data_IF_767655396786
#
_entry.id   IF_767655396786
#
_cell.length_a   1.000
_cell.length_b   1.000
_cell.length_c   1.000
_cell.angle_alpha   90.00
_cell.angle_beta   90.00
_cell.angle_gamma   90.00
#
_symmetry.space_group_name_H-M   'P 1'
#
loop_
_entity.id
_entity.type
_entity.pdbx_description
1 polymer ?
#
# COMPACT_ATOMS: atom_id res chain seq x y z
N UNK A 1 -22.98 -5.91 23.15
CA UNK A 1 -22.52 -5.57 22.09
C UNK A 1 -20.57 -4.91 22.52
N UNK A 2 -19.84 -5.47 22.21
CA UNK A 2 -18.81 -5.17 22.22
C UNK A 2 -18.17 -4.04 21.26
N UNK A 3 -18.36 -2.74 22.10
CA UNK A 3 -17.92 -1.60 21.34
C UNK A 3 -16.39 -1.41 21.20
N UNK A 4 -16.07 -1.30 19.74
CA UNK A 4 -14.62 -1.27 19.59
C UNK A 4 -14.08 -0.26 20.30
N UNK A 5 -12.85 -0.78 20.77
CA UNK A 5 -11.97 0.53 21.70
C UNK A 5 -11.66 1.66 20.51
N UNK A 6 -11.66 2.38 21.94
CA UNK A 6 -11.29 4.22 21.14
C UNK A 6 -9.76 3.67 20.71
N UNK A 7 -9.39 4.58 19.63
CA UNK A 7 -7.89 4.79 19.51
C UNK A 7 -6.99 5.19 20.37
N UNK A 8 -5.96 4.28 20.57
CA UNK A 8 -5.01 4.83 21.82
C UNK A 8 -4.78 6.39 21.79
N UNK A 9 -5.09 7.01 23.09
CA UNK A 9 -4.47 8.25 22.86
C UNK A 9 -3.20 8.90 22.45
N UNK A 10 -2.24 8.30 22.28
CA UNK A 10 -0.83 8.72 21.34
C UNK A 10 -1.06 8.70 20.19
N UNK A 11 -1.83 7.65 19.23
CA UNK A 11 -1.57 7.89 18.01
C UNK A 11 -3.21 8.72 17.64
N UNK A 12 -3.96 9.12 18.22
CA UNK A 12 -4.85 10.39 18.48
C UNK A 12 -3.97 11.54 18.75
N UNK A 13 -3.47 11.81 19.41
CA UNK A 13 -2.45 12.82 19.42
C UNK A 13 -1.15 13.06 17.99
N UNK A 14 -0.92 12.27 17.94
CA UNK A 14 0.02 12.26 16.57
C UNK A 14 -0.71 12.96 15.75
N UNK A 15 -1.76 11.94 14.88
CA UNK A 15 -2.81 12.39 14.10
C UNK A 15 -3.09 14.03 14.20
N UNK A 16 -3.61 14.60 15.31
CA UNK A 16 -3.86 15.85 16.31
C UNK A 16 -2.52 16.95 15.19
N UNK A 17 -1.35 16.75 15.71
CA UNK A 17 -0.33 17.09 15.21
C UNK A 17 0.20 17.19 14.25
N UNK A 18 0.15 16.20 13.56
CA UNK A 18 0.56 16.30 11.93
C UNK A 18 -0.61 17.18 11.20
N UNK A 19 -2.07 17.09 11.64
CA UNK A 19 -2.91 18.30 10.83
C UNK A 19 -2.77 19.23 11.11
N UNK A 20 -2.08 19.44 12.17
CA UNK A 20 -2.06 21.16 12.87
C UNK A 20 -0.60 21.47 12.36
N UNK A 21 0.36 21.03 12.14
CA UNK A 21 1.78 21.13 11.86
C UNK A 21 2.07 20.75 10.67
N UNK A 22 2.09 19.66 10.05
CA UNK A 22 2.51 19.21 8.94
C UNK A 22 1.67 19.30 7.84
N UNK A 23 0.65 18.94 7.71
CA UNK A 23 -0.47 18.84 6.71
C UNK A 23 -1.21 20.17 5.95
N UNK A 24 -0.94 21.69 6.33
CA UNK A 24 -0.48 22.73 5.67
C UNK A 24 0.50 22.90 5.10
N UNK A 25 1.74 22.32 4.87
CA UNK A 25 2.49 22.59 4.59
C UNK A 25 2.60 21.58 2.92
N UNK A 26 1.88 20.48 3.30
CA UNK A 26 1.34 19.34 2.09
C UNK A 26 0.04 20.01 1.26
N UNK A 27 -0.74 20.39 2.06
CA UNK A 27 -2.28 20.69 1.70
C UNK A 27 -2.13 21.11 0.00
N UNK A 28 -1.25 22.33 -0.38
CA UNK A 28 -1.49 22.43 -1.92
C UNK A 28 -0.89 21.41 -2.54
N UNK A 29 0.18 20.59 -2.27
CA UNK A 29 0.24 18.83 -3.09
C UNK A 29 -1.03 17.84 -3.46
N UNK A 30 -1.78 17.93 -2.00
CA UNK A 30 -2.56 16.91 -2.19
C UNK A 30 -4.11 17.95 -3.04
N UNK A 31 -3.88 19.22 -3.08
CA UNK A 31 -5.07 19.45 -3.88
C UNK A 31 -4.81 19.32 -5.18
N UNK A 32 -3.48 19.91 -5.42
CA UNK A 32 -3.21 19.85 -7.33
C UNK A 32 -3.27 18.11 -7.56
N UNK A 33 -3.48 17.27 -6.94
CA UNK A 33 -3.44 15.82 -7.16
C UNK A 33 -4.87 15.47 -7.05
N UNK A 34 -5.48 15.91 -6.36
CA UNK A 34 -7.48 15.67 -6.03
C UNK A 34 -7.45 16.34 -7.89
N UNK A 35 -7.31 17.59 -8.34
CA UNK A 35 -8.00 18.50 -9.02
C UNK A 35 -7.42 18.06 -10.39
N UNK A 36 -5.68 17.48 -10.75
CA UNK A 36 -5.62 17.18 -11.81
C UNK A 36 -5.43 15.72 -11.57
N UNK A 37 -5.40 14.63 -10.71
CA UNK A 37 -5.53 13.47 -11.33
C UNK A 37 -4.30 12.85 -10.33
N UNK A 38 -3.94 11.96 -10.20
CA UNK A 38 -2.59 11.24 -9.69
C UNK A 38 -1.89 10.58 -11.22
N UNK A 39 -0.84 10.73 -11.25
CA UNK A 39 0.27 10.47 -12.02
C UNK A 39 1.30 9.22 -12.03
N UNK A 40 1.51 8.61 -11.09
CA UNK A 40 2.70 7.85 -10.45
C UNK A 40 3.46 7.46 -11.48
N UNK A 41 4.53 7.33 -10.76
CA UNK A 41 5.79 6.82 -11.74
C UNK A 41 5.68 5.10 -12.02
N UNK A 42 5.83 4.30 -10.93
CA UNK A 42 5.71 3.09 -10.75
C UNK A 42 4.45 2.73 -9.63
N UNK A 43 4.05 1.32 -10.35
CA UNK A 43 3.15 1.03 -9.14
C UNK A 43 3.96 -0.25 -8.40
N UNK A 44 4.45 0.18 -7.09
CA UNK A 44 5.15 -0.92 -5.92
C UNK A 44 4.13 -1.70 -5.15
N UNK A 45 4.14 -3.19 -5.47
CA UNK A 45 3.33 -4.16 -4.82
C UNK A 45 4.98 -4.92 -3.75
N UNK A 46 4.17 -4.24 -2.36
CA UNK A 46 5.22 -4.86 -1.16
C UNK A 46 4.44 -5.20 0.18
N UNK A 47 5.06 -6.09 1.15
CA UNK A 47 4.58 -6.94 2.14
C UNK A 47 3.68 -5.92 2.79
N UNK A 48 3.01 -6.55 3.46
CA UNK A 48 2.55 -5.83 4.51
C UNK A 48 3.33 -5.39 6.17
N UNK A 49 4.70 -6.18 6.03
CA UNK A 49 5.12 -5.87 6.70
C UNK A 49 5.83 -4.46 7.35
N UNK A 50 5.50 -4.07 8.96
CA UNK A 50 5.63 -3.01 9.92
C UNK A 50 7.34 -2.19 8.60
N UNK A 51 8.25 -3.25 8.84
CA UNK A 51 9.36 -2.64 8.26
C UNK A 51 9.88 -2.90 6.79
N UNK A 52 8.67 -2.57 6.16
CA UNK A 52 8.86 -2.02 4.75
C UNK A 52 7.81 -1.35 4.62
N UNK A 53 8.40 0.10 4.25
CA UNK A 53 7.70 1.16 3.82
C UNK A 53 8.60 1.69 2.38
N UNK A 54 7.63 1.46 1.52
CA UNK A 54 8.38 1.73 0.11
C UNK A 54 8.62 3.19 -0.45
N UNK A 55 7.87 4.22 0.40
CA UNK A 55 8.07 5.61 0.24
C UNK A 55 9.11 5.92 0.82
N UNK A 56 9.90 5.62 2.23
CA UNK A 56 10.89 5.76 2.95
C UNK A 56 11.86 5.09 2.33
N UNK A 57 11.48 3.81 1.84
CA UNK A 57 13.70 3.31 0.94
C UNK A 57 13.50 3.89 -0.26
N UNK A 58 12.67 4.91 -1.11
CA UNK A 58 12.99 5.11 -1.95
C UNK A 58 12.72 6.63 -2.16
N UNK A 59 12.60 6.98 -0.97
CA UNK A 59 12.45 8.37 -0.10
C UNK A 59 11.47 9.78 -1.16
N UNK A 60 10.46 8.79 -1.57
CA UNK A 60 9.57 9.04 -2.55
C UNK A 60 8.58 10.28 -2.11
N UNK A 61 8.05 11.09 -2.83
CA UNK A 61 7.02 12.56 -2.19
C UNK A 61 5.43 11.74 -2.47
N UNK A 62 4.66 12.20 -2.34
CA UNK A 62 3.12 12.25 -2.45
C UNK A 62 2.75 12.26 -3.60
N UNK A 63 2.32 10.97 -4.66
CA UNK A 63 1.82 10.97 -5.24
C UNK A 63 2.58 10.13 -6.22
N UNK A 64 4.08 10.01 -6.19
CA UNK A 64 5.25 9.37 -6.97
C UNK A 64 4.38 8.02 -6.78
N UNK A 65 4.14 6.99 -6.28
CA UNK A 65 3.71 5.88 -6.47
C UNK A 65 2.45 5.34 -6.08
N UNK A 66 1.59 4.38 -6.72
CA UNK A 66 0.62 4.01 -6.94
C UNK A 66 1.06 2.28 -6.04
N UNK A 67 0.74 2.42 -4.73
CA UNK A 67 1.34 1.59 -3.77
C UNK A 67 0.20 0.39 -3.28
N UNK A 68 0.34 -0.97 -4.18
CA UNK A 68 -0.47 -2.29 -3.36
C UNK A 68 0.25 -2.87 -2.17
N UNK A 69 -0.23 -3.43 -0.67
CA UNK A 69 0.49 -4.26 -0.22
C UNK A 69 -0.70 -5.44 0.40
N UNK A 70 -0.16 -6.53 0.31
CA UNK A 70 -0.30 -7.88 0.52
C UNK A 70 0.79 -8.45 1.39
N UNK A 71 0.20 -10.03 2.17
CA UNK A 71 1.02 -10.38 2.49
C UNK A 71 2.35 -11.36 1.83
N UNK A 72 3.17 -11.04 1.86
CA UNK A 72 4.64 -11.74 1.29
C UNK A 72 4.67 -11.20 -0.25
N UNK A 73 4.22 -9.90 -0.19
CA UNK A 73 4.05 -9.04 -1.84
C UNK A 73 3.52 -10.48 -3.23
N UNK A 74 3.06 -11.19 -3.08
CA UNK A 74 2.72 -11.73 -3.80
C UNK A 74 2.25 -11.63 -5.09
N UNK A 75 2.16 -11.80 -6.20
CA UNK A 75 1.42 -11.71 -7.48
C UNK A 75 0.29 -12.63 -7.75
N UNK A 76 -1.10 -13.13 -7.69
CA UNK A 76 -1.52 -14.30 -7.82
C UNK A 76 -1.28 -14.53 -9.46
N UNK A 77 -1.33 -15.51 -10.29
CA UNK A 77 -1.68 -16.21 -11.24
C UNK A 77 -2.89 -15.00 -12.26
N UNK A 78 -2.63 -14.41 -13.30
CA UNK A 78 -3.48 -14.31 -13.90
C UNK A 78 -4.87 -14.98 -14.18
N UNK A 79 -6.24 -14.56 -13.69
CA UNK A 79 -7.41 -15.08 -13.41
C UNK A 79 -8.78 -14.34 -13.84
N UNK A 80 -9.59 -14.94 -14.67
CA UNK A 80 -10.80 -13.85 -14.88
C UNK A 80 -11.93 -14.14 -13.92
N UNK A 81 -11.55 -15.64 -13.43
CA UNK A 81 -12.87 -15.70 -12.22
C UNK A 81 -11.24 -15.97 -11.21
N UNK A 82 -12.07 -15.50 -9.79
CA UNK A 82 -11.43 -16.18 -8.42
C UNK A 82 -11.94 -15.05 -7.77
N UNK A 83 -11.86 -15.70 -6.33
CA UNK A 83 -12.26 -14.98 -5.23
C UNK A 83 -11.46 -14.03 -4.35
N UNK A 84 -10.05 -13.85 -4.71
CA UNK A 84 -9.28 -13.05 -4.34
C UNK A 84 -8.40 -12.34 -5.45
N UNK A 85 -9.28 -10.88 -6.12
CA UNK A 85 -9.20 -10.26 -7.18
C UNK A 85 -8.33 -9.02 -6.82
N UNK A 86 -8.13 -8.82 -5.24
CA UNK A 86 -7.62 -7.01 -5.09
C UNK A 86 -6.26 -7.18 -6.03
N UNK A 87 -4.95 -8.22 -5.67
CA UNK A 87 -3.63 -7.22 -6.67
C UNK A 87 -3.98 -7.21 -8.19
N UNK A 88 -4.63 -8.43 -8.75
CA UNK A 88 -5.12 -8.09 -9.74
C UNK A 88 -5.80 -6.85 -10.08
N UNK A 89 -6.79 -6.28 -9.26
CA UNK A 89 -7.46 -5.55 -9.81
C UNK A 89 -6.62 -4.22 -9.55
N UNK A 90 -6.10 -4.29 -8.74
CA UNK A 90 -4.65 -3.12 -8.32
C UNK A 90 -3.48 -2.60 -9.74
N UNK A 91 -3.29 -4.20 -9.96
CA UNK A 91 -2.41 -4.08 -11.86
C UNK A 91 -3.05 -3.77 -12.41
N UNK A 92 -4.10 -4.10 -12.61
CA UNK A 92 -5.29 -3.38 -13.78
C UNK A 92 -5.51 -2.30 -13.49
N UNK A 93 -5.68 -1.68 -12.43
CA UNK A 93 -5.89 -0.18 -12.38
C UNK A 93 -4.55 0.49 -12.90
N UNK A 94 -3.81 0.29 -12.46
CA UNK A 94 -2.43 0.57 -12.50
C UNK A 94 -2.06 0.67 -13.75
N UNK A 95 -1.94 0.09 -14.49
CA UNK A 95 -1.83 -0.06 -15.82
C UNK A 95 -2.74 0.52 -16.98
N UNK A 96 -3.74 0.41 -17.11
CA UNK A 96 -4.79 0.64 -17.51
C UNK A 96 -5.57 1.73 -17.45
N UNK A 97 -5.77 1.97 -16.30
CA UNK A 97 -6.06 3.57 -15.83
C UNK A 97 -5.23 4.65 -15.81
N UNK A 98 -4.00 4.48 -14.61
CA UNK A 98 -2.80 5.13 -14.37
C UNK A 98 -1.69 5.21 -15.22
N UNK A 99 -2.22 3.99 -16.35
CA UNK A 99 -0.67 4.24 -17.30
C UNK A 99 1.06 4.11 -16.57
N UNK A 100 1.02 3.59 -15.27
CA UNK A 100 2.03 3.28 -15.00
C UNK A 100 3.69 2.95 -15.69
N UNK A 101 4.60 3.15 -16.00
CA UNK A 101 5.57 2.54 -16.65
C UNK A 101 6.43 1.63 -15.89
N UNK A 102 5.91 0.95 -14.80
CA UNK A 102 6.84 -0.18 -14.12
C UNK A 102 6.35 -0.50 -12.99
N UNK A 103 6.30 -1.75 -12.80
CA UNK A 103 5.84 -2.24 -11.48
C UNK A 103 7.16 -2.77 -10.82
N UNK A 104 6.97 -2.75 -9.94
CA UNK A 104 8.23 -3.32 -8.30
C UNK A 104 7.85 -3.69 -7.86
N UNK A 105 8.24 -5.57 -7.81
CA UNK A 105 7.93 -6.20 -6.63
C UNK A 105 9.22 -5.82 -5.03
N UNK A 106 8.97 -5.25 -4.31
CA UNK A 106 9.59 -5.23 -2.97
C UNK A 106 9.54 -6.10 -2.30
N UNK A 107 10.21 -7.08 -2.29
CA UNK A 107 10.41 -8.29 -1.05
C UNK A 107 10.92 -7.82 0.02
N UNK A 108 11.45 -8.43 0.98
CA UNK A 108 12.66 -8.25 2.48
C UNK A 108 12.85 -9.44 3.19
N UNK A 109 13.81 -9.23 3.66
CA UNK A 109 14.27 -10.42 4.49
C UNK A 109 13.42 -10.89 5.68
N UNK A 110 13.53 -12.22 5.73
CA UNK A 110 12.34 -12.89 7.53
C UNK A 110 11.28 -12.63 6.73
N UNK A 111 10.77 -12.82 6.02
CA UNK A 111 9.35 -12.19 5.70
C UNK A 111 8.32 -13.82 6.45
N UNK A 112 7.97 -13.15 7.47
CA UNK A 112 6.71 -13.80 8.00
C UNK A 112 5.39 -14.63 7.20
N UNK A 113 5.12 -14.01 6.06
CA UNK A 113 4.60 -14.74 5.04
C UNK A 113 4.85 -15.50 4.21
N UNK A 114 6.02 -15.30 3.76
CA UNK A 114 6.80 -16.52 2.70
C UNK A 114 6.89 -17.52 3.43
N UNK A 115 7.34 -17.41 5.27
CA UNK A 115 7.52 -18.74 6.08
C UNK A 115 6.41 -19.21 6.46
N UNK A 116 5.41 -18.72 6.18
CA UNK A 116 3.80 -19.04 6.11
C UNK A 116 3.35 -20.19 5.51
N UNK A 117 4.13 -19.32 4.22
CA UNK A 117 3.57 -20.37 2.74
C UNK A 117 3.99 -21.51 3.06
N UNK A 118 5.65 -21.62 3.24
CA UNK A 118 6.59 -22.42 3.26
C UNK A 118 5.98 -23.97 4.32
N UNK A 119 5.69 -23.57 4.96
CA UNK A 119 5.15 -24.25 6.65
C UNK A 119 3.42 -24.44 6.09
N UNK A 120 3.08 -24.56 4.93
CA UNK A 120 1.34 -23.99 4.32
C UNK A 120 0.66 -24.16 5.50
N UNK A 121 0.74 -23.00 6.02
CA UNK A 121 -0.41 -22.33 6.66
C UNK A 121 -0.96 -21.69 6.00
N UNK A 122 -2.40 -21.94 5.91
CA UNK A 122 -3.87 -21.22 5.30
C UNK A 122 -3.55 -19.70 5.01
N UNK A 123 -3.05 -19.18 3.95
CA UNK A 123 -3.25 -17.57 3.62
C UNK A 123 -4.10 -17.76 2.70
N UNK A 124 -5.48 -18.03 3.12
CA UNK A 124 -6.63 -18.00 2.09
C UNK A 124 -6.86 -16.75 1.21
N UNK A 125 -6.17 -15.31 1.78
CA UNK A 125 -6.66 -14.57 1.21
C UNK A 125 -5.51 -13.27 0.13
N UNK A 126 -4.36 -14.15 0.03
CA UNK A 126 -3.22 -13.98 -0.74
C UNK A 126 -3.46 -14.06 -2.64
#
# INVERSE_FOLDING_TARGET
>A
MNIASPLPPDLKLRYLDWKKNTFPGKQPTYRDLVEQGQAPLAMVISCCDSRVQATSIFESDIGEFFIHRNIANLVPPFSLSGDNLGTSAAIEYAVTALNVSHIIILGHSNCGGVKGCDLMLSLIHI
#
